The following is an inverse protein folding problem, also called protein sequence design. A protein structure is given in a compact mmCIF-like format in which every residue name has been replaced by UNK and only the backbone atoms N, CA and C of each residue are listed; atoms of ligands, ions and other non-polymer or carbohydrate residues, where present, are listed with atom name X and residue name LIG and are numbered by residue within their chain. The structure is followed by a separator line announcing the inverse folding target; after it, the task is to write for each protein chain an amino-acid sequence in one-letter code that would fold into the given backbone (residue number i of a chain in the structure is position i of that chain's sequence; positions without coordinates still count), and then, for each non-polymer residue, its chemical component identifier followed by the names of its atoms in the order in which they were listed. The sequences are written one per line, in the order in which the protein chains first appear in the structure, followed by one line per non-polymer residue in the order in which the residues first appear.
data_IF_964918989834
#
_entry.id   IF_964918989834
#
_cell.length_a   1.000
_cell.length_b   1.000
_cell.length_c   1.000
_cell.angle_alpha   90.00
_cell.angle_beta   90.00
_cell.angle_gamma   90.00
#
_symmetry.space_group_name_H-M   'P 1'
#
loop_
_entity.id
_entity.type
_entity.pdbx_description
1 polymer ?
#
# COMPACT_ATOMS: atom_id res chain seq x y z
N UNK A 1 5.35 -9.40 -27.54
CA UNK A 1 5.38 -8.93 -26.20
C UNK A 1 4.47 -9.41 -25.35
N UNK A 2 4.88 -10.10 -24.00
CA UNK A 2 4.83 -10.47 -23.19
C UNK A 2 3.84 -9.40 -23.09
N UNK A 3 2.35 -9.65 -22.73
CA UNK A 3 1.49 -8.29 -21.79
C UNK A 3 1.80 -8.82 -20.05
N UNK A 4 2.37 -8.39 -19.74
CA UNK A 4 3.06 -7.89 -18.26
C UNK A 4 1.81 -7.27 -18.11
N UNK A 5 1.12 -7.99 -16.64
CA UNK A 5 0.05 -7.63 -15.66
C UNK A 5 0.18 -7.58 -14.51
N UNK A 6 0.10 -6.29 -13.95
CA UNK A 6 0.38 -6.28 -12.35
C UNK A 6 -0.65 -7.13 -11.69
N UNK A 7 0.13 -7.49 -10.30
CA UNK A 7 -0.82 -8.66 -9.34
C UNK A 7 -1.81 -7.86 -8.45
N UNK A 8 -1.55 -5.89 -8.15
CA UNK A 8 -2.59 -5.43 -7.69
C UNK A 8 -3.02 -4.34 -8.47
N UNK A 9 -4.29 -4.05 -8.28
CA UNK A 9 -4.99 -2.89 -8.97
C UNK A 9 -5.20 -1.73 -8.40
N UNK A 10 -5.61 -0.43 -8.49
CA UNK A 10 -6.46 0.74 -8.25
C UNK A 10 -7.35 0.38 -7.46
N UNK A 11 -7.62 0.58 -6.18
CA UNK A 11 -8.72 -0.16 -5.13
C UNK A 11 -8.34 -1.30 -4.67
N UNK A 12 -7.57 -1.95 -4.76
CA UNK A 12 -7.42 -3.34 -4.20
C UNK A 12 -6.83 -2.85 -2.50
N UNK A 13 -6.96 -3.39 -1.37
CA UNK A 13 -6.84 -3.69 -0.54
C UNK A 13 -5.42 -4.17 -0.04
N UNK A 14 -4.34 -3.66 0.25
CA UNK A 14 -3.19 -4.70 0.57
C UNK A 14 -2.90 -4.16 2.19
N UNK A 15 -1.97 -5.10 2.63
CA UNK A 15 -1.07 -5.15 3.53
C UNK A 15 0.66 -5.35 3.41
N UNK A 16 1.57 -4.64 4.07
CA UNK A 16 2.66 -4.39 3.94
C UNK A 16 3.29 -5.72 4.73
N UNK A 17 3.76 -6.54 4.13
CA UNK A 17 4.63 -7.93 4.55
C UNK A 17 5.08 -7.98 6.09
N UNK A 18 5.16 -8.72 6.97
CA UNK A 18 6.61 -8.54 8.25
C UNK A 18 7.37 -8.71 7.57
N UNK A 19 8.41 -7.18 8.41
CA UNK A 19 9.63 -6.69 8.46
C UNK A 19 10.05 -6.11 7.26
N UNK A 20 9.07 -5.70 6.35
CA UNK A 20 9.24 -4.68 5.61
C UNK A 20 9.53 -2.93 5.83
N UNK A 21 10.44 -2.99 5.98
CA UNK A 21 10.79 -1.13 5.90
C UNK A 21 10.79 0.23 5.02
N UNK A 22 10.18 0.88 5.54
CA UNK A 22 10.03 2.29 4.55
C UNK A 22 11.35 2.39 3.69
N UNK A 23 11.31 2.47 2.58
CA UNK A 23 12.12 2.63 1.34
C UNK A 23 13.25 4.20 2.06
N UNK A 24 12.71 4.81 2.51
CA UNK A 24 13.16 6.48 2.76
C UNK A 24 14.25 6.64 3.81
N UNK A 25 13.45 6.18 4.98
CA UNK A 25 14.21 5.86 6.62
C UNK A 25 14.29 5.04 7.11
N UNK A 26 13.64 3.75 6.44
CA UNK A 26 13.71 2.31 7.01
C UNK A 26 13.01 2.13 8.79
N UNK A 27 12.05 2.81 8.42
CA UNK A 27 11.21 2.69 10.19
C UNK A 27 10.49 1.23 9.75
N UNK A 28 9.96 0.58 10.36
CA UNK A 28 9.09 -0.81 10.56
C UNK A 28 7.61 -0.56 9.87
N UNK A 29 6.90 -0.88 8.71
CA UNK A 29 6.08 -0.53 8.21
C UNK A 29 5.25 -2.01 8.21
N UNK A 30 5.97 -3.02 8.42
CA UNK A 30 5.50 -4.32 8.22
C UNK A 30 4.01 -4.63 8.93
N UNK A 31 2.88 -4.99 8.68
CA UNK A 31 1.48 -5.47 8.90
C UNK A 31 0.41 -4.01 8.42
N UNK A 32 1.66 -2.45 8.16
CA UNK A 32 0.48 -1.53 7.58
C UNK A 32 -0.85 -2.02 6.62
N UNK A 33 -1.87 -1.24 6.36
CA UNK A 33 -2.36 -1.56 5.40
C UNK A 33 -3.16 -0.29 4.95
N UNK A 34 -3.23 -0.46 3.86
CA UNK A 34 -3.43 0.85 2.61
C UNK A 34 -4.80 0.11 1.62
N UNK A 35 -4.62 1.11 0.58
CA UNK A 35 -5.25 1.20 -0.79
C UNK A 35 -4.41 1.23 -1.55
N UNK A 36 -4.35 0.57 -2.75
CA UNK A 36 -3.73 0.85 -3.91
C UNK A 36 -4.40 2.20 -4.37
N UNK A 37 -3.46 2.86 -4.80
CA UNK A 37 -3.83 4.36 -5.66
C UNK A 37 -3.53 4.48 -6.78
N UNK A 38 -2.46 4.00 -7.14
CA UNK A 38 -1.66 4.06 -8.81
C UNK A 38 -0.99 2.79 -9.10
N UNK A 39 -0.65 2.15 -10.08
CA UNK A 39 0.27 0.93 -10.58
C UNK A 39 1.12 1.41 -11.69
N UNK A 40 2.50 1.41 -11.35
CA UNK A 40 3.56 1.90 -12.68
C UNK A 40 4.30 0.63 -12.81
N UNK A 41 4.57 1.09 -14.11
CA UNK A 41 5.58 -0.23 -14.66
C UNK A 41 6.90 0.53 -14.46
N UNK A 42 7.79 0.22 -13.83
CA UNK A 42 9.47 0.90 -13.76
C UNK A 42 10.23 0.53 -14.74
N UNK A 43 11.27 0.90 -15.04
CA UNK A 43 12.45 0.82 -15.98
C UNK A 43 12.77 -0.53 -16.27
N UNK A 44 12.93 -1.57 -14.74
CA UNK A 44 13.79 -2.80 -14.58
C UNK A 44 12.58 -3.62 -15.12
N UNK A 45 11.51 -3.46 -15.30
CA UNK A 45 10.18 -3.69 -15.47
C UNK A 45 9.41 -4.21 -14.35
N UNK A 46 10.12 -3.94 -13.39
CA UNK A 46 9.00 -4.43 -11.50
C UNK A 46 7.49 -3.42 -12.21
N UNK A 47 6.50 -3.94 -10.82
CA UNK A 47 5.75 -3.36 -10.51
C UNK A 47 5.73 -2.10 -9.56
N UNK A 48 5.57 -0.92 -9.14
CA UNK A 48 5.80 -0.42 -8.10
C UNK A 48 3.95 0.28 -7.67
N UNK A 49 3.44 0.33 -6.59
CA UNK A 49 2.95 0.39 -6.10
C UNK A 49 2.30 1.83 -5.40
N UNK A 50 1.57 2.71 -5.71
CA UNK A 50 1.54 4.04 -4.61
C UNK A 50 0.26 3.39 -3.69
N UNK A 51 0.26 3.28 -2.32
CA UNK A 51 -0.08 2.56 -1.46
C UNK A 51 -0.53 4.42 -0.47
N UNK A 52 -1.91 4.64 -0.73
CA UNK A 52 -2.81 5.37 0.44
C UNK A 52 -3.05 4.63 1.91
N UNK A 53 -2.89 4.91 2.73
CA UNK A 53 -2.35 4.40 4.15
C UNK A 53 -4.10 4.46 4.64
N UNK A 54 -4.81 3.44 5.05
CA UNK A 54 -6.30 3.52 6.04
C UNK A 54 -6.13 4.20 7.43
N UNK A 55 -7.21 4.80 7.53
CA UNK A 55 -6.90 5.35 9.04
C UNK A 55 -6.34 4.54 10.78
N UNK A 56 -6.53 3.72 10.07
CA UNK A 56 -6.29 2.80 10.90
C UNK A 56 -4.61 2.86 11.16
N UNK A 57 -4.04 2.31 10.52
CA UNK A 57 -2.41 2.60 10.30
C UNK A 57 -2.16 3.75 10.14
N UNK A 58 -2.40 5.41 9.69
CA UNK A 58 -2.28 6.09 10.19
C UNK A 58 -2.18 6.65 11.41
N UNK A 59 -3.61 6.24 12.38
CA UNK A 59 -3.16 6.47 13.81
C UNK A 59 -2.56 5.77 14.90
N UNK A 60 -1.89 4.01 13.81
CA UNK A 60 -0.83 3.48 14.45
C UNK A 60 0.43 4.34 14.47
N UNK A 61 0.57 4.51 12.97
CA UNK A 61 1.90 5.24 12.65
C UNK A 61 2.94 6.29 14.22
N UNK A 62 1.33 6.83 14.52
CA UNK A 62 1.87 8.05 15.35
C UNK A 62 2.70 8.92 14.99
N UNK A 63 3.01 10.14 15.93
CA UNK A 63 3.73 11.37 15.20
C UNK A 63 5.30 11.05 15.04
N UNK A 64 5.68 10.08 15.28
CA UNK A 64 7.17 10.09 15.09
C UNK A 64 7.05 9.73 13.46
N UNK A 65 6.26 8.82 13.20
CA UNK A 65 6.01 8.82 11.42
C UNK A 65 6.21 10.12 10.74
N UNK A 66 5.17 10.50 11.02
CA UNK A 66 4.35 12.03 10.14
C UNK A 66 5.66 13.09 10.02
N UNK A 67 6.39 13.34 11.73
CA UNK A 67 7.76 13.94 11.42
C UNK A 67 8.49 13.95 11.02
N UNK A 68 9.18 12.69 10.77
CA UNK A 68 9.97 12.01 9.82
C UNK A 68 9.65 12.73 8.48
N UNK A 69 8.24 11.89 8.06
CA UNK A 69 7.67 12.04 6.57
C UNK A 69 7.74 13.79 6.32
N UNK A 70 7.30 14.54 7.22
CA UNK A 70 7.78 16.22 7.28
C UNK A 70 8.74 16.62 7.35
N UNK A 71 10.01 16.14 7.75
CA UNK A 71 11.29 16.49 8.11
C UNK A 71 11.91 16.14 6.21
N UNK A 72 11.40 14.97 5.61
CA UNK A 72 12.04 14.84 4.55
C UNK A 72 11.12 15.41 3.02
N UNK A 73 10.38 15.83 3.47
CA UNK A 73 9.31 16.45 2.52
C UNK A 73 8.79 15.47 1.30
N UNK A 74 8.45 14.16 2.29
CA UNK A 74 6.95 13.23 1.91
C UNK A 74 6.06 13.29 2.45
N UNK A 75 4.91 12.93 1.27
CA UNK A 75 3.79 12.45 2.02
C UNK A 75 3.47 11.51 2.74
N UNK A 76 3.25 11.98 4.14
CA UNK A 76 2.90 10.83 5.00
C UNK A 76 2.09 10.20 4.73
N UNK A 77 1.09 10.11 3.68
CA UNK A 77 -0.53 9.53 3.52
C UNK A 77 -0.13 8.50 2.43
N UNK A 78 1.32 8.53 1.85
CA UNK A 78 1.72 8.17 0.60
C UNK A 78 2.84 6.85 0.49
N UNK A 79 2.95 5.89 0.09
CA UNK A 79 4.48 5.42 -0.15
C UNK A 79 4.23 4.58 -1.55
N UNK A 80 5.68 4.34 -1.82
CA UNK A 80 5.51 3.49 -2.89
C UNK A 80 6.58 2.11 -2.38
N UNK A 81 5.67 1.13 -2.58
CA UNK A 81 6.35 -0.56 -3.22
C UNK A 81 6.07 -0.97 -3.58
N UNK A 82 6.90 -2.13 -3.95
CA UNK A 82 6.67 -3.01 -5.13
C UNK A 82 5.97 -4.53 -4.60
N UNK A 83 6.04 -5.10 -5.41
CA UNK A 83 4.92 -6.27 -5.76
C UNK A 83 5.32 -7.81 -4.50
N UNK A 84 6.37 -6.86 -4.16
CA UNK A 84 7.22 -8.49 -3.52
C UNK A 84 6.63 -8.31 -1.42
N UNK A 85 6.69 -6.99 -1.41
CA UNK A 85 6.41 -6.42 -0.36
C UNK A 85 5.10 -6.42 0.63
N UNK A 86 4.09 -6.56 -0.54
CA UNK A 86 2.68 -7.01 -0.44
C UNK A 86 2.02 -8.11 -0.19
N UNK A 87 0.74 -8.34 0.60
CA UNK A 87 -0.21 -8.99 0.50
C UNK A 87 -1.49 -8.41 -0.19
N UNK A 88 -2.46 -8.84 -0.96
CA UNK A 88 -3.86 -8.83 -1.16
C UNK A 88 -5.01 -9.32 -0.07
N UNK A 89 -5.86 -8.54 0.91
CA UNK A 89 -6.67 -8.34 1.85
C UNK A 89 -7.91 -8.42 0.98
N UNK A 90 -8.29 -7.27 0.67
CA UNK A 90 -9.32 -7.17 -0.20
C UNK A 90 -9.54 -6.73 -1.88
N UNK A 91 -10.21 -7.74 -2.95
CA UNK A 91 -10.33 -7.57 -4.02
C UNK A 91 -11.18 -5.87 -4.28
N UNK A 92 -10.85 -4.95 -5.01
CA UNK A 92 -12.09 -3.83 -5.52
C UNK A 92 -13.26 -4.68 -6.33
N UNK A 93 -14.20 -3.97 -5.83
CA UNK A 93 -15.71 -5.09 -6.10
C UNK A 93 -16.16 -5.65 -5.60
N UNK A 94 -15.47 -6.70 -4.60
CA UNK A 94 -15.75 -7.55 -4.21
C UNK A 94 -16.51 -6.84 -2.68
N UNK A 95 -17.97 -6.20 -3.36
CA UNK A 95 -19.25 -5.88 -2.27
C UNK A 95 -19.67 -6.89 -2.07
N UNK A 96 -19.69 -7.84 -1.24
CA UNK A 96 -20.76 -9.17 -0.96
C UNK A 96 -22.10 -8.46 -0.84
N UNK A 97 -22.51 -8.09 -1.79
CA UNK A 97 -23.89 -7.95 -1.58
C UNK A 97 -25.08 -9.21 -1.34
N UNK A 98 -24.66 -9.80 -0.21
CA UNK A 98 -25.40 -10.23 1.20
C UNK A 98 -26.24 -9.47 1.95
N UNK A 99 -26.85 -8.65 1.11
CA UNK A 99 -28.34 -8.57 1.97
C UNK A 99 -29.47 -9.82 2.60
N UNK A 100 -28.39 -10.04 3.88
CA UNK A 100 -29.62 -11.13 4.06
C UNK A 100 -30.92 -10.60 4.60
N UNK A 101 -31.71 -10.11 4.04
CA UNK A 101 -33.18 -10.54 4.31
C UNK A 101 -33.54 -11.44 5.90
N UNK A 102 -33.43 -11.02 7.11
CA UNK A 102 -34.25 -11.52 7.94
C UNK A 102 -35.28 -10.70 8.46
#
# INVERSE_FOLDING_TARGET
MSNKTSKFRPGDIVRVLNGVRDPDFQANIGGWSGKVEEVDLIEDGSWLYTIVWDQDTLSVAGDDYESECERNNLDFERIYLEEKDLELIIISGSDNNDSFLA
#
